data_IF_304181480100
#
_entry.id   IF_304181480100
#
_cell.length_a   1.000
_cell.length_b   1.000
_cell.length_c   1.000
_cell.angle_alpha   90.00
_cell.angle_beta   90.00
_cell.angle_gamma   90.00
#
_symmetry.space_group_name_H-M   'P 1'
#
loop_
_entity.id
_entity.type
_entity.pdbx_description
1 polymer ?
#
# COMPACT_ATOMS: atom_id res chain seq x y z
N UNK A 1 -20.19 -18.93 -1.42
CA UNK A 1 -20.45 -17.14 -0.39
C UNK A 1 -19.48 -17.68 1.07
N UNK A 2 -18.87 -17.93 0.73
CA UNK A 2 -17.83 -17.93 2.04
C UNK A 2 -15.79 -17.12 1.57
N UNK A 3 -15.89 -17.31 0.55
CA UNK A 3 -14.61 -16.87 -0.23
C UNK A 3 -14.34 -15.37 0.48
N UNK A 4 -14.91 -14.46 0.64
CA UNK A 4 -14.79 -13.27 1.71
C UNK A 4 -14.09 -13.29 2.67
N UNK A 5 -14.65 -14.12 3.75
CA UNK A 5 -14.28 -14.32 4.83
C UNK A 5 -13.02 -14.77 5.16
N UNK A 6 -12.48 -15.64 4.33
CA UNK A 6 -12.12 -16.65 4.13
C UNK A 6 -10.65 -15.98 3.45
N UNK A 7 -10.54 -15.33 2.62
CA UNK A 7 -9.82 -14.34 2.10
C UNK A 7 -9.20 -13.30 3.35
N UNK A 8 -9.95 -13.02 4.37
CA UNK A 8 -9.85 -11.90 5.55
C UNK A 8 -8.96 -12.88 6.52
N UNK A 9 -9.34 -14.01 6.78
CA UNK A 9 -8.69 -14.94 7.63
C UNK A 9 -7.55 -15.25 7.24
N UNK A 10 -7.01 -15.90 5.86
CA UNK A 10 -5.57 -15.86 5.32
C UNK A 10 -5.01 -14.87 5.15
N UNK A 11 -5.63 -13.76 4.81
CA UNK A 11 -4.29 -12.53 4.90
C UNK A 11 -3.87 -11.92 5.88
N UNK A 12 -4.88 -12.70 7.51
CA UNK A 12 -3.89 -12.49 8.97
C UNK A 12 -3.14 -13.06 9.63
N UNK A 13 -3.37 -14.22 8.94
CA UNK A 13 -2.38 -15.60 9.29
C UNK A 13 -0.98 -15.76 8.63
N UNK A 14 -0.99 -15.17 7.11
CA UNK A 14 -0.05 -15.51 6.24
C UNK A 14 1.01 -14.14 6.64
N UNK A 15 0.69 -13.29 7.38
CA UNK A 15 1.67 -12.08 7.81
C UNK A 15 2.83 -12.37 8.43
N UNK A 16 3.02 -13.62 9.28
CA UNK A 16 3.50 -13.60 10.98
C UNK A 16 5.14 -14.25 9.53
N UNK A 17 5.34 -15.22 8.82
CA UNK A 17 6.23 -15.68 7.88
C UNK A 17 6.71 -14.92 7.05
N UNK A 18 6.13 -13.96 6.41
CA UNK A 18 6.09 -12.59 5.86
C UNK A 18 7.05 -11.40 5.95
N UNK A 19 6.65 -11.07 7.69
CA UNK A 19 7.44 -10.14 8.31
C UNK A 19 8.52 -10.67 8.87
N UNK A 20 9.00 -12.11 9.36
CA UNK A 20 10.12 -12.31 9.50
C UNK A 20 11.35 -12.34 8.23
N UNK A 21 10.79 -12.55 7.15
CA UNK A 21 11.16 -12.55 6.10
C UNK A 21 11.80 -10.83 5.71
N UNK A 22 10.84 -10.04 5.98
CA UNK A 22 11.28 -8.75 6.08
C UNK A 22 12.14 -8.09 6.54
N UNK A 23 12.39 -8.71 8.17
CA UNK A 23 13.31 -8.25 8.75
C UNK A 23 14.30 -9.29 8.75
N UNK A 24 14.53 -10.50 8.34
CA UNK A 24 15.84 -10.99 7.75
C UNK A 24 16.89 -10.14 6.81
N UNK A 25 15.76 -10.64 5.62
CA UNK A 25 16.39 -9.36 4.51
C UNK A 25 16.97 -7.71 5.15
N UNK A 26 16.40 -7.13 5.65
CA UNK A 26 16.16 -5.88 6.50
C UNK A 26 17.79 -5.91 6.50
N UNK A 27 18.06 -6.56 7.83
CA UNK A 27 19.17 -6.75 8.66
C UNK A 27 20.26 -7.05 7.83
N UNK A 28 20.32 -8.01 7.40
CA UNK A 28 21.27 -8.69 6.10
C UNK A 28 21.83 -7.69 5.00
N UNK A 29 20.51 -6.68 4.48
CA UNK A 29 20.78 -5.49 3.68
C UNK A 29 21.58 -4.78 3.90
N UNK A 30 21.45 -4.17 5.44
CA UNK A 30 22.47 -2.99 6.06
C UNK A 30 24.08 -3.17 5.45
N UNK A 31 24.60 -4.17 6.31
CA UNK A 31 26.05 -4.50 5.73
C UNK A 31 26.42 -5.12 4.90
N UNK A 32 25.82 -5.52 3.82
CA UNK A 32 25.67 -5.40 2.37
C UNK A 32 25.73 -4.37 1.59
N UNK A 33 25.18 -3.38 2.04
CA UNK A 33 25.10 -2.07 1.26
C UNK A 33 26.26 -1.37 1.68
N UNK A 34 26.81 -1.00 3.15
CA UNK A 34 27.75 -0.80 3.91
C UNK A 34 28.99 -1.38 3.20
N UNK A 35 29.15 -2.56 3.16
CA UNK A 35 30.21 -3.05 2.86
C UNK A 35 30.91 -2.67 1.47
N UNK A 36 29.78 -2.67 0.30
CA UNK A 36 29.75 -2.43 -1.29
C UNK A 36 29.96 -0.91 -1.17
N UNK A 37 29.48 -0.42 -0.06
CA UNK A 37 29.40 1.78 -0.90
C UNK A 37 30.50 2.30 -0.02
N UNK A 38 31.34 2.05 1.30
CA UNK A 38 32.15 2.12 1.85
C UNK A 38 33.61 1.18 2.16
N UNK A 39 34.73 1.88 1.36
CA UNK A 39 35.90 1.32 0.56
C UNK A 39 36.70 1.17 1.89
N UNK A 40 36.56 2.08 3.02
CA UNK A 40 37.49 2.19 4.12
C UNK A 40 36.90 0.67 4.83
N UNK A 41 35.66 -0.14 4.97
CA UNK A 41 35.19 -1.11 5.67
C UNK A 41 35.74 -2.18 4.69
N UNK A 42 35.86 -2.23 3.91
CA UNK A 42 36.27 -3.70 2.95
C UNK A 42 37.64 -4.05 3.31
N UNK A 43 37.79 -4.80 3.82
CA UNK A 43 38.77 -5.95 4.38
C UNK A 43 39.07 -6.95 3.72
N UNK A 44 40.51 -7.59 3.58
CA UNK A 44 40.92 -8.55 2.24
C UNK A 44 39.81 -9.48 2.20
N UNK A 45 38.83 -10.64 2.84
CA UNK A 45 37.96 -10.93 2.37
C UNK A 45 36.52 -10.06 2.40
N UNK A 46 36.20 -9.51 2.21
CA UNK A 46 34.98 -8.64 2.15
C UNK A 46 34.10 -9.25 1.24
N UNK A 47 34.48 -9.07 0.22
CA UNK A 47 34.21 -9.94 -1.14
C UNK A 47 33.03 -11.34 -0.68
N UNK A 48 33.46 -12.29 0.19
CA UNK A 48 33.06 -13.48 0.63
C UNK A 48 32.03 -13.00 1.85
N UNK A 49 32.16 -12.49 2.56
CA UNK A 49 31.36 -11.90 3.72
C UNK A 49 30.06 -11.43 3.00
N UNK A 50 30.19 -10.33 2.33
CA UNK A 50 29.08 -10.22 1.05
C UNK A 50 28.13 -11.20 0.68
N UNK A 51 29.05 -11.91 -0.35
CA UNK A 51 28.33 -12.94 -0.84
C UNK A 51 27.49 -13.66 0.48
N UNK A 52 28.53 -13.95 1.30
CA UNK A 52 27.79 -15.24 2.31
C UNK A 52 26.34 -14.62 3.03
N UNK A 53 26.30 -12.87 3.32
CA UNK A 53 25.04 -12.20 3.72
C UNK A 53 24.09 -12.33 2.92
N UNK A 54 24.59 -12.28 1.57
CA UNK A 54 23.70 -11.78 0.04
C UNK A 54 23.35 -13.25 -0.34
N UNK A 55 23.88 -14.30 0.37
CA UNK A 55 23.43 -15.66 -0.28
C UNK A 55 21.76 -16.38 0.48
N UNK A 56 21.54 -16.18 1.96
CA UNK A 56 19.91 -15.87 2.30
C UNK A 56 19.10 -14.82 1.86
N UNK A 57 19.33 -14.11 1.41
CA UNK A 57 18.65 -13.14 0.46
C UNK A 57 18.34 -13.15 -0.74
N UNK A 58 19.20 -13.59 -1.49
CA UNK A 58 18.93 -14.24 -2.78
C UNK A 58 17.97 -15.45 -2.87
N UNK A 59 17.93 -16.45 -2.05
CA UNK A 59 17.58 -17.81 -1.81
C UNK A 59 16.16 -17.98 -1.02
N UNK A 60 16.08 -17.54 0.20
CA UNK A 60 15.14 -17.49 0.63
C UNK A 60 14.55 -16.29 0.87
N UNK A 61 14.80 -15.17 0.62
CA UNK A 61 13.93 -13.69 0.67
C UNK A 61 13.47 -13.49 -0.73
N UNK A 62 14.16 -13.77 -2.06
CA UNK A 62 13.97 -13.70 -3.08
C UNK A 62 12.35 -14.87 -3.59
N UNK A 63 12.37 -15.57 -3.05
CA UNK A 63 11.91 -16.80 -3.31
C UNK A 63 10.45 -16.62 -3.79
N UNK A 64 9.45 -15.74 -3.07
CA UNK A 64 8.37 -15.10 -3.09
C UNK A 64 8.34 -14.41 -4.30
N UNK A 65 9.22 -13.41 -4.77
CA UNK A 65 9.39 -12.98 -6.39
C UNK A 65 9.53 -13.96 -7.11
N UNK A 66 9.93 -15.28 -7.08
CA UNK A 66 10.78 -15.89 -8.24
C UNK A 66 9.06 -16.68 -8.37
N UNK A 67 8.65 -17.09 -7.41
CA UNK A 67 6.84 -17.70 -7.81
C UNK A 67 5.94 -16.93 -8.39
N UNK A 68 6.06 -15.60 -7.55
CA UNK A 68 5.37 -14.59 -8.39
C UNK A 68 5.68 -14.33 -9.74
N UNK A 69 6.93 -14.19 -10.15
CA UNK A 69 7.35 -13.69 -11.89
C UNK A 69 7.26 -15.01 -12.36
N UNK A 70 7.57 -16.99 -12.02
CA UNK A 70 6.95 -17.15 -12.63
C UNK A 70 5.69 -17.76 -13.12
N UNK A 71 4.62 -17.59 -12.22
CA UNK A 71 3.15 -17.36 -12.32
C UNK A 71 2.92 -16.57 -13.46
N UNK A 72 3.11 -14.93 -13.43
CA UNK A 72 3.07 -14.34 -14.42
C UNK A 72 3.26 -14.46 -15.97
N UNK A 73 5.05 -15.09 -15.98
CA UNK A 73 5.29 -15.80 -17.15
C UNK A 73 4.31 -16.66 -17.84
N UNK A 74 3.93 -17.68 -16.58
CA UNK A 74 3.11 -18.44 -17.41
C UNK A 74 1.33 -17.92 -17.82
N UNK A 75 1.39 -16.98 -17.22
CA UNK A 75 -0.18 -16.09 -17.62
C UNK A 75 0.00 -15.31 -18.60
N UNK A 76 1.10 -15.18 -19.07
CA UNK A 76 1.12 -14.44 -20.48
C UNK A 76 1.44 -13.00 -19.90
N UNK A 77 1.92 -12.59 -18.77
CA UNK A 77 1.53 -11.20 -18.14
C UNK A 77 2.94 -10.99 -17.42
N UNK A 78 3.74 -10.06 -18.30
CA UNK A 78 4.84 -9.59 -18.23
C UNK A 78 4.59 -8.93 -17.27
N UNK A 79 5.07 -8.85 -15.90
CA UNK A 79 4.17 -7.87 -14.88
C UNK A 79 5.67 -7.36 -13.76
N UNK A 80 5.82 -6.55 -12.71
CA UNK A 80 6.48 -6.09 -11.79
C UNK A 80 7.50 -6.86 -11.34
N UNK A 81 6.99 -8.25 -10.76
CA UNK A 81 7.94 -9.51 -10.41
C UNK A 81 9.03 -9.91 -11.40
N UNK A 82 8.69 -10.49 -12.63
CA UNK A 82 9.74 -10.78 -13.51
C UNK A 82 10.65 -9.70 -13.89
N UNK A 83 10.29 -8.37 -13.89
CA UNK A 83 11.59 -7.34 -13.99
C UNK A 83 12.78 -7.15 -12.62
N UNK A 84 11.75 -7.29 -11.28
CA UNK A 84 12.38 -7.48 -10.65
C UNK A 84 13.42 -8.77 -10.28
N UNK A 85 12.76 -9.58 -10.46
CA UNK A 85 13.15 -11.34 -10.67
C UNK A 85 14.87 -10.78 -11.32
N UNK A 86 14.82 -10.61 -12.78
CA UNK A 86 15.37 -10.60 -13.78
C UNK A 86 16.93 -9.42 -13.18
N UNK A 87 16.25 -8.46 -12.72
CA UNK A 87 17.35 -7.61 -12.18
C UNK A 87 18.04 -8.37 -10.89
N UNK A 88 17.53 -8.77 -10.27
CA UNK A 88 18.23 -9.36 -9.10
C UNK A 88 18.93 -10.64 -9.17
N UNK A 89 18.82 -11.74 -10.24
CA UNK A 89 19.15 -12.66 -10.83
C UNK A 89 20.55 -12.64 -11.42
N UNK A 90 20.15 -11.32 -12.55
CA UNK A 90 21.14 -10.63 -13.26
C UNK A 90 22.81 -10.07 -12.14
N UNK A 91 22.40 -9.69 -11.48
CA UNK A 91 22.99 -8.68 -10.41
C UNK A 91 23.80 -9.61 -9.71
N UNK A 92 22.96 -10.82 -9.65
CA UNK A 92 23.71 -12.05 -8.77
C UNK A 92 24.80 -12.56 -9.10
N UNK A 93 24.26 -13.29 -11.07
CA UNK A 93 25.04 -13.61 -11.22
C UNK A 93 26.45 -13.12 -12.08
N UNK A 94 26.28 -12.09 -12.40
CA UNK A 94 27.72 -11.28 -12.48
C UNK A 94 28.57 -11.00 -11.55
N UNK A 95 27.95 -11.08 -10.08
CA UNK A 95 28.62 -10.83 -8.92
C UNK A 95 29.36 -11.89 -8.90
N UNK A 96 28.80 -13.08 -9.18
CA UNK A 96 29.60 -14.61 -8.63
C UNK A 96 30.19 -14.70 -10.01
N UNK A 97 30.20 -13.99 -10.91
CA UNK A 97 31.21 -14.19 -12.30
C UNK A 97 32.23 -13.64 -12.04
N UNK A 98 32.24 -11.69 -11.58
CA UNK A 98 33.17 -11.58 -11.10
C UNK A 98 34.21 -11.91 -10.03
N UNK A 99 33.19 -12.62 -8.86
CA UNK A 99 34.54 -13.36 -7.71
C UNK A 99 34.85 -14.56 -8.58
N UNK A 100 34.23 -15.48 -8.68
CA UNK A 100 35.02 -16.43 -9.51
C UNK A 100 36.22 -16.71 -10.68
N UNK A 101 35.40 -16.03 -11.59
CA UNK A 101 35.96 -15.60 -12.99
C UNK A 101 36.59 -14.14 -13.20
N UNK A 102 37.03 -13.34 -12.24
CA UNK A 102 36.98 -12.26 -12.55
C UNK A 102 37.98 -11.42 -11.20
N UNK A 103 38.87 -10.46 -11.26
CA UNK A 103 39.11 -9.55 -10.62
C UNK A 103 38.96 -9.49 -9.25
N UNK A 104 37.71 -9.79 -8.58
CA UNK A 104 37.68 -9.43 -7.49
C UNK A 104 37.46 -10.74 -6.14
N UNK A 105 37.76 -11.91 -7.52
CA UNK A 105 37.96 -13.16 -6.14
C UNK A 105 39.46 -12.80 -5.46
N UNK A 106 40.37 -12.32 -5.72
CA UNK A 106 41.61 -11.77 -5.80
C UNK A 106 41.52 -11.58 -3.80
N UNK A 107 42.63 -12.07 -2.98
CA UNK A 107 42.44 -11.28 -1.49
C UNK A 107 42.86 -9.99 -1.89
N UNK A 108 42.02 -9.00 -1.18
CA UNK A 108 42.17 -7.78 -1.08
C UNK A 108 41.89 -6.78 -2.00
N UNK A 109 40.74 -7.05 -2.54
CA UNK A 109 40.39 -6.68 -4.06
C UNK A 109 39.51 -5.57 -2.77
N UNK A 110 39.34 -4.45 -3.77
CA UNK A 110 38.65 -3.07 -3.41
C UNK A 110 37.84 -2.54 -4.26
N UNK A 111 36.70 -2.14 -4.08
CA UNK A 111 35.53 -1.65 -4.78
C UNK A 111 35.44 -0.48 -4.84
N UNK A 112 35.84 0.83 -5.53
CA UNK A 112 35.47 1.94 -5.26
C UNK A 112 34.09 2.45 -6.15
N UNK A 113 33.45 3.25 -5.54
CA UNK A 113 31.84 3.68 -5.74
C UNK A 113 32.31 4.16 -7.33
N UNK A 114 32.04 4.09 -8.46
CA UNK A 114 31.93 4.62 -9.98
C UNK A 114 30.60 5.44 -9.47
N UNK A 115 30.19 6.81 -10.34
CA UNK A 115 29.42 7.44 -10.48
C UNK A 115 28.64 6.88 -12.11
N UNK A 116 29.95 6.12 -12.89
CA UNK A 116 29.68 6.68 -14.34
C UNK A 116 29.68 4.92 -14.66
N UNK A 117 29.28 4.50 -15.43
CA UNK A 117 30.14 3.22 -16.46
C UNK A 117 31.37 3.18 -17.33
N UNK A 118 30.93 4.77 -17.67
CA UNK A 118 31.73 5.21 -18.65
C UNK A 118 33.08 5.15 -18.54
N UNK A 119 33.45 5.65 -17.45
CA UNK A 119 34.62 6.18 -16.56
C UNK A 119 34.93 4.87 -15.82
N UNK A 120 34.29 3.77 -15.37
CA UNK A 120 35.01 2.83 -14.73
C UNK A 120 35.80 1.71 -15.65
N UNK A 121 36.13 1.26 -14.64
CA UNK A 121 37.16 -0.43 -14.97
C UNK A 121 35.85 -0.95 -14.91
N UNK A 122 34.94 -1.42 -16.05
CA UNK A 122 33.63 -2.39 -15.93
C UNK A 122 34.35 -3.85 -15.50
N UNK A 123 35.25 -4.26 -15.39
CA UNK A 123 35.82 -5.81 -15.22
C UNK A 123 35.97 -5.28 -13.72
N UNK A 124 35.43 -6.61 -13.29
CA UNK A 124 35.24 -7.41 -11.82
C UNK A 124 34.41 -6.82 -10.81
N UNK A 125 33.22 -5.76 -10.68
CA UNK A 125 32.64 -4.95 -10.00
C UNK A 125 31.56 -6.18 -9.70
N UNK A 126 31.26 -5.61 -8.15
CA UNK A 126 30.34 -6.71 -7.70
C UNK A 126 28.92 -5.58 -7.03
N UNK A 127 27.37 -6.34 -7.77
CA UNK A 127 26.35 -5.89 -7.67
C UNK A 127 25.60 -6.50 -6.25
N UNK A 128 26.31 -6.83 -5.41
CA UNK A 128 25.48 -7.23 -4.13
C UNK A 128 24.90 -6.60 -3.51
N UNK A 129 24.91 -5.27 -3.30
CA UNK A 129 24.10 -4.04 -2.98
C UNK A 129 22.47 -4.22 -3.84
N UNK A 130 22.72 -4.27 -5.03
CA UNK A 130 21.28 -4.57 -6.04
C UNK A 130 20.12 -5.42 -5.72
N UNK A 131 21.37 -6.51 -5.32
CA UNK A 131 20.31 -7.79 -4.97
C UNK A 131 20.08 -7.87 -3.08
N UNK A 132 20.88 -7.24 -2.76
CA UNK A 132 19.81 -6.97 -1.63
C UNK A 132 18.95 -5.90 -0.94
N UNK A 133 19.15 -4.48 -1.60
CA UNK A 133 18.05 -3.73 -1.58
C UNK A 133 16.77 -3.88 -2.85
N UNK A 134 16.61 -4.20 -3.39
CA UNK A 134 15.58 -4.76 -4.01
C UNK A 134 15.14 -5.87 -4.00
N UNK A 135 15.76 -6.95 -3.55
CA UNK A 135 15.12 -7.56 -2.97
C UNK A 135 14.04 -7.52 -2.07
N UNK A 136 14.89 -6.44 -0.57
CA UNK A 136 14.35 -6.23 0.88
C UNK A 136 13.26 -5.44 0.57
N UNK A 137 13.33 -4.30 -0.53
CA UNK A 137 12.45 -3.48 -0.87
C UNK A 137 10.86 -3.91 -1.38
N UNK A 138 11.33 -5.10 -2.48
CA UNK A 138 10.01 -5.61 -2.83
C UNK A 138 9.46 -6.88 -1.61
N UNK A 139 9.90 -7.38 -0.88
CA UNK A 139 9.57 -8.04 0.12
C UNK A 139 8.28 -7.19 1.17
N UNK A 140 9.57 -5.86 1.39
CA UNK A 140 9.05 -4.87 1.91
C UNK A 140 7.46 -4.49 1.78
N UNK A 141 7.43 -3.76 0.05
CA UNK A 141 6.12 -3.34 -0.39
C UNK A 141 5.40 -4.47 -0.50
N UNK A 142 5.51 -5.97 -0.57
CA UNK A 142 4.31 -7.02 -0.19
C UNK A 142 3.76 -7.11 0.44
N UNK A 143 4.48 -6.86 2.10
CA UNK A 143 4.40 -6.74 3.53
C UNK A 143 3.69 -5.82 3.68
N UNK A 144 3.37 -4.69 3.10
CA UNK A 144 2.67 -3.27 3.20
C UNK A 144 1.35 -3.48 2.46
N UNK A 145 1.32 -4.35 1.07
CA UNK A 145 0.50 -4.73 0.46
C UNK A 145 -0.89 -5.80 0.79
N UNK A 146 -0.19 -6.27 2.36
CA UNK A 146 -0.68 -7.36 3.15
C UNK A 146 -0.91 -8.95 1.91
N UNK A 147 0.06 -8.91 0.57
CA UNK A 147 -0.58 -9.97 -0.08
C UNK A 147 0.40 -9.31 -1.81
N UNK A 148 -0.14 -10.24 -2.58
CA UNK A 148 0.83 -10.56 -4.16
C UNK A 148 -0.29 -9.44 -4.32
N UNK A 149 0.32 -8.31 -5.40
CA UNK A 149 -0.43 -7.42 -5.93
C UNK A 149 -1.27 -7.85 -7.45
N UNK A 150 -2.31 -7.86 -7.66
CA UNK A 150 -2.89 -7.65 -9.02
C UNK A 150 -2.35 -6.93 -10.12
N UNK A 151 -1.61 -7.43 -11.70
CA UNK A 151 -0.70 -7.02 -12.63
C UNK A 151 -1.23 -5.69 -12.95
N UNK A 152 -0.71 -4.13 -12.17
CA UNK A 152 -1.11 -3.13 -13.36
C UNK A 152 0.08 -2.32 -14.10
N UNK A 153 0.90 -3.30 -14.22
CA UNK A 153 1.90 -2.83 -14.74
C UNK A 153 1.31 -3.58 -16.63
N UNK A 154 1.59 -2.32 -17.66
CA UNK A 154 1.18 -3.19 -19.05
C UNK A 154 1.95 -3.89 -19.29
N UNK A 155 1.32 -4.84 -19.94
CA UNK A 155 1.84 -6.22 -20.52
C UNK A 155 3.36 -5.46 -21.32
N UNK A 156 3.48 -4.69 -22.11
CA UNK A 156 4.68 -4.02 -23.02
C UNK A 156 5.79 -3.63 -22.75
N UNK A 157 5.77 -3.20 -20.72
CA UNK A 157 6.23 -2.30 -20.42
C UNK A 157 7.91 -3.44 -20.18
N UNK A 158 7.80 -4.74 -20.15
CA UNK A 158 8.76 -5.17 -19.68
C UNK A 158 9.53 -6.00 -20.67
N UNK A 159 8.60 -5.87 -21.99
CA UNK A 159 9.57 -6.09 -23.39
C UNK A 159 10.14 -4.72 -23.57
N UNK A 160 9.61 -3.66 -23.63
CA UNK A 160 10.45 -2.42 -23.45
C UNK A 160 11.51 -1.93 -23.05
N UNK A 161 12.17 -2.65 -21.73
CA UNK A 161 12.68 -2.31 -20.79
C UNK A 161 13.55 -3.29 -21.41
N UNK A 162 13.74 -4.76 -21.98
CA UNK A 162 14.60 -5.65 -22.32
C UNK A 162 14.85 -5.22 -23.20
N UNK A 163 14.36 -4.79 -24.24
CA UNK A 163 14.48 -4.55 -25.42
C UNK A 163 15.72 -2.87 -25.11
N UNK A 164 15.29 -1.94 -24.62
CA UNK A 164 16.07 -0.78 -24.21
C UNK A 164 17.56 -1.00 -23.36
N UNK A 165 17.40 -2.32 -22.64
CA UNK A 165 18.87 -2.46 -21.92
C UNK A 165 19.38 -3.66 -23.20
N UNK A 166 18.56 -4.11 -24.06
CA UNK A 166 19.95 -4.81 -25.26
C UNK A 166 19.94 -3.95 -26.31
N UNK A 167 19.56 -3.01 -26.77
CA UNK A 167 19.75 -1.76 -27.36
C UNK A 167 21.46 -1.07 -27.18
N UNK A 168 20.74 -0.50 -25.85
CA UNK A 168 21.83 0.15 -24.88
C UNK A 168 23.49 -0.56 -24.85
N UNK A 169 23.19 -2.28 -24.13
CA UNK A 169 24.23 -2.83 -24.47
C UNK A 169 24.95 -3.04 -25.89
N UNK A 170 24.09 -3.15 -26.78
CA UNK A 170 24.74 -3.30 -28.49
C UNK A 170 25.63 -2.41 -29.09
N UNK A 171 24.42 -1.02 -28.71
CA UNK A 171 25.48 0.21 -28.90
C UNK A 171 26.81 0.54 -28.41
N UNK A 172 26.80 0.37 -27.02
CA UNK A 172 28.16 0.48 -26.39
C UNK A 172 29.11 -0.53 -26.58
N UNK A 173 28.94 -1.69 -26.94
CA UNK A 173 29.80 -2.96 -27.73
C UNK A 173 30.24 -2.45 -29.01
N UNK A 174 29.26 -1.97 -30.12
CA UNK A 174 29.53 -1.27 -31.16
C UNK A 174 30.52 -0.02 -31.54
N UNK A 175 30.56 0.66 -30.40
CA UNK A 175 30.94 1.56 -29.69
C UNK A 175 32.45 1.54 -29.96
N UNK A 176 32.86 0.23 -28.65
CA UNK A 176 34.07 -0.22 -28.67
C UNK A 176 34.49 -0.17 -26.94
N UNK A 177 33.42 0.00 -26.18
CA UNK A 177 33.37 0.42 -24.82
C UNK A 177 33.93 -1.26 -24.30
N UNK A 178 33.74 -2.58 -25.04
CA UNK A 178 33.87 -3.84 -24.17
C UNK A 178 32.98 -4.47 -23.98
N UNK A 179 33.04 -5.67 -23.77
CA UNK A 179 31.84 -6.66 -23.18
C UNK A 179 31.12 -6.50 -21.59
N UNK A 180 32.62 -6.05 -20.93
CA UNK A 180 31.94 -5.81 -19.27
C UNK A 180 31.46 -4.49 -19.46
N UNK A 181 31.58 -3.57 -19.63
CA UNK A 181 31.00 -2.13 -19.60
C UNK A 181 29.52 -2.34 -20.57
N UNK A 182 29.39 -2.93 -21.71
CA UNK A 182 28.39 -3.18 -22.07
C UNK A 182 27.15 -4.32 -21.95
N UNK A 183 26.86 -4.79 -20.28
CA UNK A 183 27.09 -5.92 -19.91
C UNK A 183 26.35 -4.98 -18.54
N UNK A 184 27.42 -4.21 -17.79
CA UNK A 184 27.08 -2.95 -16.90
C UNK A 184 26.06 -2.12 -17.51
N UNK A 185 26.33 -1.30 -18.66
CA UNK A 185 24.60 -0.96 -19.34
C UNK A 185 23.42 -1.49 -19.16
N UNK A 186 23.25 -2.56 -19.49
CA UNK A 186 22.32 -3.45 -19.81
C UNK A 186 21.69 -3.68 -17.94
N UNK A 187 22.53 -3.68 -17.23
CA UNK A 187 22.54 -4.19 -15.21
C UNK A 187 21.30 -2.78 -15.29
N UNK A 188 22.45 -1.65 -15.62
CA UNK A 188 22.36 -0.32 -14.91
C UNK A 188 20.66 -0.18 -15.43
N UNK A 189 20.13 -0.17 -16.39
CA UNK A 189 18.61 -0.25 -16.86
C UNK A 189 17.84 -0.91 -16.77
N UNK A 190 18.62 -2.11 -16.20
CA UNK A 190 17.29 -3.17 -16.09
C UNK A 190 16.87 -2.55 -14.39
N UNK A 191 18.41 -2.11 -13.26
CA UNK A 191 17.94 -1.41 -12.34
C UNK A 191 17.19 -0.31 -11.85
N UNK A 192 17.32 0.81 -12.55
CA UNK A 192 16.68 2.25 -13.06
C UNK A 192 15.38 2.01 -13.61
N UNK A 193 14.77 0.58 -14.29
CA UNK A 193 13.96 0.68 -14.83
C UNK A 193 12.84 -0.13 -13.48
N UNK A 194 13.85 -0.85 -12.08
CA UNK A 194 12.98 -1.43 -11.36
C UNK A 194 12.21 -0.75 -10.88
N UNK A 195 10.84 -1.66 -11.26
CA UNK A 195 9.17 -1.10 -10.66
C UNK A 195 9.00 -0.91 -9.16
N UNK A 196 9.86 -1.53 -8.10
CA UNK A 196 9.56 -1.58 -6.92
C UNK A 196 8.37 -0.72 -6.19
N UNK A 197 8.85 0.79 -6.34
CA UNK A 197 8.30 1.87 -5.52
C UNK A 197 6.83 1.33 -6.23
N UNK A 198 6.84 1.16 -7.31
CA UNK A 198 5.04 1.05 -8.02
C UNK A 198 3.97 0.31 -7.19
N UNK A 199 5.14 -0.88 -6.14
CA UNK A 199 4.04 -1.57 -5.35
C UNK A 199 4.05 -0.75 -3.96
N UNK A 200 4.20 0.01 -3.76
CA UNK A 200 4.23 1.03 -2.77
C UNK A 200 2.60 2.14 -2.89
N UNK A 201 2.63 2.50 -3.95
CA UNK A 201 1.53 3.93 -4.33
C UNK A 201 0.33 3.52 -3.67
N UNK A 202 -0.50 2.66 -3.90
CA UNK A 202 -1.37 2.68 -2.98
C UNK A 202 -1.56 2.09 -1.22
N UNK A 203 -0.48 1.17 -0.65
CA UNK A 203 -0.21 0.69 0.55
C UNK A 203 0.26 1.82 1.61
N UNK A 204 1.56 2.61 1.00
CA UNK A 204 1.74 4.11 1.37
C UNK A 204 0.77 4.87 1.99
N UNK A 205 -0.37 4.99 1.24
CA UNK A 205 -1.28 5.98 1.17
C UNK A 205 -2.32 5.25 2.56
N UNK A 206 -3.19 4.16 2.52
CA UNK A 206 -3.42 3.71 2.61
C UNK A 206 -3.13 3.47 4.70
N UNK A 207 -1.66 3.01 4.64
CA UNK A 207 -1.32 3.49 6.31
C UNK A 207 -1.17 4.33 6.64
N UNK A 208 -0.47 5.99 5.73
CA UNK A 208 -0.75 7.03 6.30
C UNK A 208 -1.86 7.67 6.90
N UNK A 209 -3.01 6.98 6.11
CA UNK A 209 -4.88 7.26 6.13
C UNK A 209 -5.02 6.68 7.28
N UNK A 210 -4.90 5.07 7.54
CA UNK A 210 -5.15 4.64 8.72
C UNK A 210 -4.44 4.98 9.96
N UNK A 211 -3.13 5.52 9.75
CA UNK A 211 -2.29 6.11 11.00
C UNK A 211 -3.28 7.79 11.28
N UNK A 212 -3.35 8.43 10.80
CA UNK A 212 -4.17 9.70 10.76
C UNK A 212 -5.19 9.71 11.30
N UNK A 213 -6.27 8.52 11.14
CA UNK A 213 -7.76 7.93 11.57
C UNK A 213 -7.29 7.59 13.21
N UNK A 214 -6.63 6.57 13.05
CA UNK A 214 -6.25 6.21 14.81
C UNK A 214 -5.96 7.35 15.31
N UNK A 215 -5.23 8.70 15.16
CA UNK A 215 -5.29 9.72 16.31
C UNK A 215 -6.59 10.47 16.14
N UNK A 216 -7.44 10.43 15.63
CA UNK A 216 -8.58 10.06 15.53
C UNK A 216 -10.15 9.06 16.56
N UNK A 217 -9.38 8.50 16.83
CA UNK A 217 -9.91 7.18 18.00
C UNK A 217 -10.34 6.14 16.74
N UNK A 218 -10.31 6.76 15.41
CA UNK A 218 -11.24 5.66 14.65
C UNK A 218 -9.98 4.44 14.61
N UNK A 219 -10.73 3.27 14.51
CA UNK A 219 -9.70 2.12 14.41
C UNK A 219 -10.18 1.20 12.81
N UNK A 220 -9.17 1.31 12.39
CA UNK A 220 -9.50 0.11 10.95
C UNK A 220 -9.25 -1.19 11.48
N UNK A 221 -9.96 -2.29 11.34
CA UNK A 221 -9.97 -3.81 11.63
C UNK A 221 -8.94 -4.21 10.09
N UNK A 222 -9.30 -3.31 9.40
CA UNK A 222 -8.79 -3.71 7.98
C UNK A 222 -8.18 -2.61 6.86
N UNK A 223 -7.34 -2.84 5.28
CA UNK A 223 -6.66 -2.16 4.65
C UNK A 223 -8.04 -2.23 3.53
N UNK A 224 -8.82 -3.11 3.41
CA UNK A 224 -9.87 -2.91 2.56
C UNK A 224 -10.81 -2.04 3.04
N UNK A 225 -11.09 -1.68 3.69
CA UNK A 225 -12.15 -0.73 4.61
C UNK A 225 -11.87 0.63 3.81
N UNK A 226 -10.76 1.15 4.24
CA UNK A 226 -10.43 2.64 3.24
C UNK A 226 -10.78 2.70 1.82
N UNK A 227 -10.38 1.46 1.38
CA UNK A 227 -10.52 1.37 -0.36
C UNK A 227 -11.96 1.65 -0.83
N UNK A 228 -12.55 0.70 0.08
CA UNK A 228 -14.26 0.55 0.30
C UNK A 228 -14.92 1.98 0.41
N UNK A 229 -14.32 3.09 1.57
CA UNK A 229 -14.46 4.05 1.82
C UNK A 229 -14.42 4.93 0.99
N UNK A 230 -13.32 5.12 0.17
CA UNK A 230 -13.26 5.62 -1.51
C UNK A 230 -14.71 5.79 -2.62
N UNK A 231 -15.46 4.74 -2.34
CA UNK A 231 -16.19 4.66 -3.45
C UNK A 231 -17.25 4.30 -2.89
N UNK A 232 -17.63 4.68 -1.56
CA UNK A 232 -19.18 4.81 -0.87
C UNK A 232 -20.04 5.72 -1.75
N UNK A 233 -20.87 5.54 -1.77
CA UNK A 233 -22.45 6.42 -2.57
C UNK A 233 -23.25 6.45 -1.61
N UNK A 234 -23.44 5.81 -0.93
CA UNK A 234 -24.89 5.22 -0.15
C UNK A 234 -24.82 5.06 1.23
N UNK A 235 -25.15 5.95 2.34
CA UNK A 235 -24.83 6.18 3.74
C UNK A 235 -26.05 5.73 4.53
N UNK A 236 -25.88 4.46 5.03
CA UNK A 236 -27.09 4.14 5.57
C UNK A 236 -26.98 3.94 7.21
N UNK A 237 -27.73 4.75 8.06
CA UNK A 237 -27.72 5.06 9.76
C UNK A 237 -28.93 3.64 10.23
N UNK A 238 -27.96 2.78 10.95
CA UNK A 238 -29.40 1.71 11.46
C UNK A 238 -29.39 1.61 13.33
N UNK A 239 -30.64 1.67 13.55
CA UNK A 239 -30.64 2.79 15.12
C UNK A 239 -31.86 1.67 15.54
N UNK A 240 -31.81 0.89 16.79
CA UNK A 240 -33.28 0.72 17.61
C UNK A 240 -33.86 2.07 18.27
N UNK A 241 -35.01 1.69 17.38
CA UNK A 241 -35.65 3.23 17.95
C UNK A 241 -36.77 2.14 19.27
N UNK A 242 -35.78 1.92 20.22
CA UNK A 242 -36.55 1.27 21.39
C UNK A 242 -37.03 2.61 22.28
N UNK A 243 -38.67 2.68 22.77
CA UNK A 243 -39.51 3.30 23.49
C UNK A 243 -39.04 2.55 25.27
N UNK A 244 -38.75 3.19 26.64
CA UNK A 244 -38.94 2.62 27.45
C UNK A 244 -40.36 2.36 28.20
N UNK A 245 -40.46 1.30 28.74
CA UNK A 245 -41.51 0.94 29.42
C UNK A 245 -42.27 2.01 30.05
N UNK A 246 -41.24 3.18 30.87
CA UNK A 246 -42.01 4.39 31.53
C UNK A 246 -42.59 5.52 30.51
N UNK A 247 -42.30 5.97 29.13
CA UNK A 247 -41.74 6.79 28.02
C UNK A 247 -40.56 7.73 28.36
N UNK A 248 -39.95 7.22 29.33
CA UNK A 248 -38.26 7.24 29.49
C UNK A 248 -37.72 6.85 28.21
N UNK A 249 -36.79 7.37 27.63
CA UNK A 249 -36.45 6.98 26.82
C UNK A 249 -35.34 5.48 27.61
N UNK A 250 -35.52 4.51 27.40
CA UNK A 250 -34.66 3.44 27.42
C UNK A 250 -34.30 2.78 25.87
N UNK A 251 -33.26 2.87 26.52
CA UNK A 251 -32.26 2.18 25.36
C UNK A 251 -31.16 3.38 24.89
N UNK A 252 -29.82 3.10 24.85
CA UNK A 252 -28.65 3.92 24.57
C UNK A 252 -28.11 3.25 23.11
N UNK A 253 -29.81 2.80 22.53
CA UNK A 253 -29.34 2.69 21.38
C UNK A 253 -28.99 3.47 20.07
N UNK A 254 -27.75 4.19 19.91
CA UNK A 254 -27.52 5.15 18.93
C UNK A 254 -27.47 6.38 19.26
N UNK A 255 -26.85 7.12 20.00
CA UNK A 255 -26.61 9.00 19.47
C UNK A 255 -27.00 9.07 18.08
N UNK A 256 -27.71 9.65 17.47
CA UNK A 256 -28.24 10.19 15.94
C UNK A 256 -26.63 10.91 15.89
N UNK A 257 -26.11 10.34 14.49
CA UNK A 257 -25.44 11.05 13.72
C UNK A 257 -25.32 13.17 14.11
N UNK A 258 -24.71 13.83 14.52
CA UNK A 258 -25.26 15.36 14.74
C UNK A 258 -25.33 16.18 13.11
N UNK A 259 -26.22 17.15 13.36
CA UNK A 259 -27.12 17.77 12.23
C UNK A 259 -25.69 18.31 11.55
N UNK A 260 -24.61 18.41 12.03
CA UNK A 260 -22.92 19.10 11.08
C UNK A 260 -23.02 17.96 10.62
N UNK A 261 -22.91 16.68 11.09
CA UNK A 261 -22.03 15.09 10.34
C UNK A 261 -23.08 15.05 9.15
N UNK A 262 -24.56 15.36 9.21
CA UNK A 262 -25.15 15.23 8.21
C UNK A 262 -24.72 16.45 6.77
N UNK A 263 -25.00 17.00 7.57
CA UNK A 263 -24.74 18.16 6.40
C UNK A 263 -23.61 18.29 5.82
N UNK A 264 -22.52 17.61 6.47
CA UNK A 264 -21.14 17.41 5.68
C UNK A 264 -21.43 16.17 4.70
N UNK A 265 -22.35 15.37 5.16
CA UNK A 265 -22.43 14.38 4.27
C UNK A 265 -22.71 14.76 2.99
N UNK A 266 -23.47 15.49 2.72
CA UNK A 266 -24.57 15.73 1.79
C UNK A 266 -23.36 16.84 1.20
N UNK A 267 -22.86 17.69 1.46
CA UNK A 267 -21.72 17.69 1.27
C UNK A 267 -20.53 17.28 0.09
N UNK A 268 -20.25 15.92 1.02
CA UNK A 268 -19.97 15.21 0.32
C UNK A 268 -21.00 13.78 -1.27
N UNK A 269 -21.88 14.84 -1.67
CA UNK A 269 -22.69 14.03 -2.49
C UNK A 269 -23.12 12.54 -1.59
N UNK A 270 -23.69 12.88 -0.34
CA UNK A 270 -23.83 11.33 0.57
C UNK A 270 -25.24 11.94 0.86
N UNK A 271 -26.30 11.41 0.61
CA UNK A 271 -27.41 11.80 1.24
C UNK A 271 -27.71 10.64 2.34
N UNK A 272 -27.56 10.83 3.74
CA UNK A 272 -27.78 9.20 3.95
C UNK A 272 -29.56 9.14 4.72
N UNK A 273 -29.87 8.19 4.64
CA UNK A 273 -30.68 7.15 5.16
C UNK A 273 -30.81 6.69 6.34
N UNK A 274 -31.82 7.02 7.23
CA UNK A 274 -32.17 5.96 8.62
C UNK A 274 -32.98 5.35 8.57
N UNK A 275 -32.81 4.29 9.17
CA UNK A 275 -33.15 2.85 9.13
C UNK A 275 -33.43 2.24 10.63
N UNK A 276 -34.53 2.23 10.67
CA UNK A 276 -35.27 2.15 12.49
C UNK A 276 -36.24 1.08 12.48
N UNK A 277 -35.55 0.16 13.34
CA UNK A 277 -36.26 -0.63 14.03
C UNK A 277 -37.48 -0.80 15.09
N UNK A 278 -38.14 0.59 15.16
CA UNK A 278 -39.09 0.70 15.93
C UNK A 278 -40.04 1.95 15.70
N UNK A 279 -40.55 2.71 15.91
CA UNK A 279 -42.20 2.93 15.50
C UNK A 279 -41.52 4.42 14.94
N UNK A 280 -42.14 4.54 13.88
CA UNK A 280 -42.57 5.66 13.09
C UNK A 280 -42.48 7.15 13.51
N UNK A 281 -42.65 7.63 14.49
CA UNK A 281 -43.29 8.77 15.06
C UNK A 281 -41.88 9.19 15.75
N UNK A 282 -41.25 8.18 16.38
CA UNK A 282 -39.85 8.07 17.19
C UNK A 282 -38.63 7.61 16.28
N UNK A 283 -39.13 7.37 15.14
CA UNK A 283 -37.86 7.46 13.92
C UNK A 283 -37.76 8.75 13.29
N UNK A 284 -38.84 9.41 12.97
CA UNK A 284 -39.06 11.12 12.27
C UNK A 284 -38.36 11.98 13.42
N UNK A 285 -38.94 11.85 14.22
CA UNK A 285 -38.15 12.77 15.83
C UNK A 285 -36.73 12.55 15.67
N UNK A 286 -36.00 11.29 15.63
CA UNK A 286 -34.65 11.29 15.88
C UNK A 286 -34.10 11.96 14.20
N UNK A 287 -34.30 11.86 13.05
CA UNK A 287 -33.91 12.29 11.82
C UNK A 287 -34.21 13.16 12.18
N UNK A 288 -35.02 14.28 12.34
CA UNK A 288 -35.40 16.16 12.85
C UNK A 288 -34.52 16.19 12.98
N UNK A 289 -34.16 15.43 14.53
CA UNK A 289 -32.95 16.37 14.97
C UNK A 289 -31.65 16.07 14.53
N UNK A 290 -31.27 14.96 13.67
CA UNK A 290 -30.40 14.84 12.84
C UNK A 290 -30.14 15.41 11.54
N UNK A 291 -31.04 15.78 10.86
CA UNK A 291 -31.29 16.60 9.51
C UNK A 291 -31.52 15.47 8.78
N UNK A 292 -31.92 14.46 8.29
CA UNK A 292 -32.02 13.19 7.86
C UNK A 292 -33.12 13.39 7.34
N UNK A 293 -33.40 13.16 5.78
CA UNK A 293 -34.59 13.46 4.96
C UNK A 293 -35.36 12.55 4.45
N UNK A 294 -34.45 11.35 4.52
CA UNK A 294 -35.04 10.16 4.64
C UNK A 294 -35.02 8.89 5.16
N UNK A 295 -36.22 8.18 6.32
CA UNK A 295 -36.39 7.54 7.09
C UNK A 295 -37.47 6.00 6.57
N UNK A 296 -36.85 5.37 6.91
CA UNK A 296 -37.47 3.49 6.75
C UNK A 296 -37.72 3.25 7.99
N UNK A 297 -38.98 3.41 8.85
CA UNK A 297 -39.22 2.74 10.38
C UNK A 297 -39.97 0.99 10.28
N UNK A 298 -39.83 0.81 11.02
CA UNK A 298 -40.63 -0.42 11.19
C UNK A 298 -39.51 -1.70 11.07
N UNK A 299 -38.63 -1.48 10.78
CA UNK A 299 -37.97 -2.35 9.88
C UNK A 299 -37.45 -3.57 10.59
N UNK A 300 -37.27 -5.12 10.73
CA UNK A 300 -36.83 -6.09 10.94
C UNK A 300 -35.32 -6.04 10.70
N UNK A 301 -34.52 -6.78 12.25
CA UNK A 301 -33.24 -6.98 11.21
C UNK A 301 -32.68 -7.41 10.15
N UNK A 302 -33.60 -8.34 9.58
CA UNK A 302 -33.25 -9.25 8.27
C UNK A 302 -33.79 -7.56 7.64
N UNK A 303 -34.77 -7.24 7.15
CA UNK A 303 -34.65 -6.35 6.47
C UNK A 303 -34.35 -5.26 6.38
N UNK A 304 -33.56 -4.65 7.24
CA UNK A 304 -32.39 -3.64 7.39
C UNK A 304 -31.50 -4.11 6.42
N UNK A 305 -31.04 -5.84 6.69
CA UNK A 305 -30.22 -6.26 5.89
C UNK A 305 -30.58 -6.86 4.00
N UNK A 306 -32.00 -6.67 3.90
CA UNK A 306 -32.47 -6.74 2.59
C UNK A 306 -31.97 -5.45 2.03
N UNK A 307 -32.90 -4.07 2.74
CA UNK A 307 -32.60 -2.99 2.12
C UNK A 307 -30.95 -2.75 1.37
N UNK A 308 -30.31 -3.11 2.41
CA UNK A 308 -28.64 -2.81 2.05
C UNK A 308 -28.32 -3.80 0.89
N UNK A 309 -28.50 -4.80 0.31
CA UNK A 309 -28.51 -5.50 -1.05
C UNK A 309 -29.23 -4.75 -1.87
N UNK A 310 -30.48 -4.82 -1.75
CA UNK A 310 -31.44 -3.85 -2.79
C UNK A 310 -30.23 -3.05 -3.43
N UNK A 311 -29.97 -2.15 -2.51
CA UNK A 311 -28.64 -0.64 -2.85
C UNK A 311 -28.00 -1.11 -3.55
N UNK A 312 -27.32 -2.17 -2.98
CA UNK A 312 -26.16 -3.07 -4.01
C UNK A 312 -26.25 -3.68 -5.24
N UNK A 313 -27.56 -4.38 -5.37
CA UNK A 313 -28.11 -4.39 -6.62
C UNK A 313 -28.38 -3.75 -7.61
N UNK A 314 -28.47 -2.69 -7.00
CA UNK A 314 -28.95 -1.22 -8.03
C UNK A 314 -27.81 -0.60 -8.01
N UNK A 315 -26.38 -1.23 -7.74
CA UNK A 315 -24.79 -0.88 -7.82
C UNK A 315 -24.08 0.02 -6.83
N UNK A 316 -24.70 0.42 -6.07
CA UNK A 316 -24.29 1.35 -4.42
C UNK A 316 -23.51 0.51 -3.92
N UNK A 317 -22.05 1.36 -3.65
CA UNK A 317 -21.45 0.96 -2.71
C UNK A 317 -21.94 1.50 -1.57
N UNK A 318 -22.21 0.46 -0.62
CA UNK A 318 -23.44 0.77 0.88
C UNK A 318 -22.48 1.10 2.07
N UNK A 319 -22.59 2.25 3.21
CA UNK A 319 -21.81 1.79 4.00
C UNK A 319 -22.72 1.81 5.21
N UNK A 320 -22.98 1.20 6.17
CA UNK A 320 -23.87 1.31 7.17
C UNK A 320 -22.87 1.76 8.00
N UNK A 321 -23.54 2.45 9.38
CA UNK A 321 -23.22 2.88 10.48
C UNK A 321 -24.10 2.80 11.96
N UNK A 322 -23.75 2.25 12.71
CA UNK A 322 -24.33 1.31 13.92
C UNK A 322 -23.43 1.29 15.04
N UNK A 323 -24.45 1.57 16.37
CA UNK A 323 -23.97 1.36 17.73
C UNK A 323 -24.58 0.47 18.30
N UNK A 324 -25.55 -0.69 17.59
CA UNK A 324 -26.34 -1.37 18.32
C UNK A 324 -26.13 -2.77 17.88
N UNK A 325 -25.71 -3.66 18.83
CA UNK A 325 -25.32 -5.18 18.63
C UNK A 325 -26.53 -6.28 17.74
N UNK A 326 -27.54 -5.28 17.66
CA UNK A 326 -28.89 -5.65 17.23
C UNK A 326 -29.16 -5.58 15.52
N UNK A 327 -28.46 -4.68 15.12
CA UNK A 327 -28.49 -4.22 13.78
C UNK A 327 -26.75 -4.63 13.22
N UNK A 328 -25.90 -5.89 13.96
CA UNK A 328 -25.06 -6.48 13.28
C UNK A 328 -25.40 -7.23 11.95
N UNK A 329 -26.66 -7.55 11.55
CA UNK A 329 -26.67 -8.49 10.45
C UNK A 329 -26.55 -7.53 9.55
N UNK A 330 -27.07 -6.35 9.19
CA UNK A 330 -27.26 -4.97 8.58
C UNK A 330 -25.47 -4.57 8.32
N UNK A 331 -24.84 -4.43 9.25
CA UNK A 331 -23.44 -4.40 9.21
C UNK A 331 -22.75 -5.15 8.53
N UNK A 332 -22.79 -6.74 8.79
CA UNK A 332 -21.69 -7.12 8.29
C UNK A 332 -22.87 -7.83 6.39
N UNK A 333 -24.07 -7.08 6.10
CA UNK A 333 -24.19 -6.88 4.74
C UNK A 333 -23.76 -5.85 4.18
N UNK A 334 -23.17 -4.63 4.53
CA UNK A 334 -22.57 -3.39 4.24
C UNK A 334 -21.19 -3.95 3.15
N UNK A 335 -21.11 -3.29 2.60
CA UNK A 335 -19.89 -3.12 1.73
C UNK A 335 -18.77 -2.56 2.81
N UNK A 336 -19.29 -1.67 3.72
CA UNK A 336 -18.57 -1.10 4.78
C UNK A 336 -19.43 -0.86 5.76
N UNK A 337 -19.05 -1.72 7.16
CA UNK A 337 -19.42 -1.47 8.32
C UNK A 337 -18.46 -0.77 9.25
N UNK A 338 -19.35 0.49 9.61
CA UNK A 338 -18.72 1.07 10.68
C UNK A 338 -19.74 1.39 12.23
N UNK A 339 -19.12 0.74 12.88
CA UNK A 339 -19.68 0.36 14.17
C UNK A 339 -19.45 1.88 15.17
N UNK A 340 -20.01 2.56 15.90
CA UNK A 340 -19.74 3.18 16.88
C UNK A 340 -19.86 2.68 18.49
N UNK A 341 -19.81 1.18 18.79
CA UNK A 341 -18.91 0.74 19.53
C UNK A 341 -18.47 -0.59 19.90
N UNK A 342 -17.37 -0.60 20.55
CA UNK A 342 -16.24 -1.60 20.55
C UNK A 342 -17.18 -3.10 20.78
N UNK A 343 -18.16 -3.22 20.95
CA UNK A 343 -18.99 -4.11 21.49
C UNK A 343 -19.20 -5.19 20.29
N UNK A 344 -19.38 -4.50 19.09
CA UNK A 344 -19.74 -5.41 17.99
C UNK A 344 -18.63 -5.66 17.17
N UNK A 345 -18.62 -6.88 17.22
CA UNK A 345 -17.21 -7.69 16.51
C UNK A 345 -17.03 -7.86 14.68
N UNK A 346 -18.22 -7.51 14.35
CA UNK A 346 -18.72 -8.09 12.50
C UNK A 346 -18.40 -6.58 12.05
N UNK A 347 -17.70 -5.44 12.25
CA UNK A 347 -17.47 -3.97 11.61
C UNK A 347 -16.05 -4.17 11.00
N UNK A 348 -15.96 -3.23 10.29
CA UNK A 348 -14.80 -3.14 9.61
C UNK A 348 -14.09 -2.16 10.39
N UNK A 349 -14.86 -1.27 10.57
CA UNK A 349 -14.40 0.51 11.34
C UNK A 349 -14.92 0.16 12.60
N UNK A 350 -14.30 1.12 13.84
CA UNK A 350 -14.45 0.60 15.07
C UNK A 350 -14.39 2.31 15.34
N UNK A 351 -15.02 2.94 15.42
CA UNK A 351 -15.44 4.26 16.33
C UNK A 351 -15.27 4.36 17.54
N UNK A 352 -14.19 4.76 18.14
CA UNK A 352 -13.84 4.66 19.78
C UNK A 352 -14.74 6.01 20.45
N UNK A 353 -14.65 6.85 19.87
CA UNK A 353 -15.52 8.23 20.55
C UNK A 353 -16.63 8.10 19.82
N UNK A 354 -17.98 8.64 20.03
CA UNK A 354 -18.84 8.57 19.77
C UNK A 354 -19.11 10.17 18.73
N UNK A 355 -17.38 11.30 18.43
CA UNK A 355 -17.58 11.80 17.49
C UNK A 355 -18.22 11.75 16.29
N UNK A 356 -19.62 12.36 15.62
CA UNK A 356 -19.60 11.95 14.56
C UNK A 356 -18.88 12.50 13.46
N UNK A 357 -18.12 13.28 13.86
CA UNK A 357 -16.96 13.88 12.59
C UNK A 357 -16.24 12.74 12.03
N UNK A 358 -16.04 11.45 12.93
CA UNK A 358 -14.83 10.86 12.41
C UNK A 358 -15.37 9.83 11.44
N UNK A 359 -16.89 9.83 11.68
CA UNK A 359 -17.40 9.28 9.84
C UNK A 359 -16.95 10.29 8.94
N UNK A 360 -17.38 11.39 9.11
CA UNK A 360 -16.68 12.20 7.91
C UNK A 360 -15.41 12.43 7.54
N UNK A 361 -14.31 12.10 8.55
CA UNK A 361 -13.08 12.53 8.30
C UNK A 361 -12.89 10.90 7.83
N UNK A 362 -12.99 9.85 8.09
CA UNK A 362 -12.99 8.68 7.31
C UNK A 362 -13.68 8.44 5.92
N UNK A 363 -14.51 9.50 5.29
CA UNK A 363 -14.95 9.48 3.71
C UNK A 363 -14.02 9.97 3.28
N UNK A 364 -13.60 11.12 3.95
CA UNK A 364 -12.69 12.31 3.40
C UNK A 364 -11.67 11.64 3.24
N UNK A 365 -10.86 11.41 3.77
CA UNK A 365 -9.29 10.58 3.65
C UNK A 365 -9.59 9.62 2.82
N UNK A 366 -10.53 8.46 2.60
CA UNK A 366 -10.84 7.46 1.87
C UNK A 366 -11.35 8.33 0.31
N UNK A 367 -11.60 9.60 0.26
CA UNK A 367 -11.49 9.93 -1.35
C UNK A 367 -10.58 10.60 -1.82
N UNK A 368 -9.56 10.93 -0.52
CA UNK A 368 -8.05 11.22 -0.96
C UNK A 368 -7.27 10.38 -1.43
N UNK A 369 -7.41 9.24 -0.97
CA UNK A 369 -6.51 8.05 -1.16
C UNK A 369 -6.38 7.99 -2.72
N UNK A 370 -7.04 8.19 -3.66
CA UNK A 370 -7.00 7.75 -5.44
C UNK A 370 -5.78 8.82 -5.45
N UNK A 371 -6.39 10.50 -5.63
CA UNK A 371 -5.18 11.14 -5.60
C UNK A 371 -4.06 10.99 -5.16
N UNK A 372 -3.61 10.67 -4.02
CA UNK A 372 -2.28 10.17 -3.43
C UNK A 372 -1.74 9.45 -3.94
N UNK A 373 -2.66 7.85 -4.71
CA UNK A 373 -1.90 7.01 -4.98
C UNK A 373 -1.32 7.22 -6.32
N UNK A 374 -2.37 8.39 -7.14
CA UNK A 374 -2.00 8.79 -8.25
C UNK A 374 -0.50 9.64 -8.53
N UNK A 375 -0.42 10.67 -7.10
CA UNK A 375 0.71 11.50 -7.37
C UNK A 375 1.92 10.86 -6.57
N UNK A 376 1.86 9.13 -6.17
CA UNK A 376 2.37 8.49 -5.78
C UNK A 376 3.13 7.97 -6.83
N UNK A 377 2.03 7.47 -8.01
CA UNK A 377 2.42 6.64 -9.02
C UNK A 377 3.57 8.08 -10.27
N UNK A 378 3.00 8.86 -10.50
CA UNK A 378 3.25 10.17 -11.20
C UNK A 378 4.82 10.37 -10.48
N UNK A 379 5.07 10.17 -9.03
CA UNK A 379 6.53 10.24 -8.95
C UNK A 379 7.18 9.23 -9.31
N UNK A 380 6.74 8.20 -9.05
CA UNK A 380 7.99 6.66 -9.60
C UNK A 380 8.10 6.53 -11.19
N UNK A 381 6.70 6.97 -11.60
CA UNK A 381 6.99 6.76 -13.11
C UNK A 381 7.97 7.77 -13.82
N UNK A 382 8.54 9.15 -12.99
CA UNK A 382 9.04 10.60 -13.25
C UNK A 382 10.65 10.33 -13.20
N UNK A 383 10.80 9.13 -11.76
CA UNK A 383 11.87 8.66 -11.63
C UNK A 383 12.82 7.55 -12.34
N UNK A 384 11.64 7.08 -12.71
CA UNK A 384 12.26 5.91 -13.62
C UNK A 384 12.54 6.54 -15.25
N UNK A 385 11.74 7.60 -15.26
CA UNK A 385 11.76 7.75 -16.74
C UNK A 385 12.60 9.13 -17.22
N UNK A 386 13.36 9.21 -15.53
CA UNK A 386 15.16 9.89 -16.29
C UNK A 386 15.84 9.35 -15.83
N UNK A 387 15.81 8.04 -15.28
CA UNK A 387 16.81 7.22 -14.59
C UNK A 387 16.76 6.41 -15.81
N UNK A 388 16.19 5.83 -16.40
CA UNK A 388 16.64 4.63 -18.06
C UNK A 388 17.49 5.22 -18.74
N UNK A 389 17.24 6.48 -19.59
CA UNK A 389 17.93 7.05 -20.71
C UNK A 389 19.59 7.52 -19.84
N UNK A 390 19.42 7.83 -18.55
CA UNK A 390 20.83 8.29 -17.59
C UNK A 390 21.52 6.84 -18.09
N UNK A 391 20.83 5.99 -17.81
CA UNK A 391 21.28 4.33 -17.43
C UNK A 391 21.91 3.82 -19.07
N UNK A 392 20.94 4.25 -20.07
CA UNK A 392 21.44 4.01 -20.86
C UNK A 392 22.49 4.65 -22.11
N UNK A 393 22.56 5.65 -21.44
CA UNK A 393 23.74 6.92 -21.83
C UNK A 393 24.94 6.34 -21.16
N UNK A 394 24.91 5.42 -20.21
CA UNK A 394 26.14 5.05 -19.85
C UNK A 394 26.75 5.87 -18.27
N UNK A 395 25.18 6.85 -18.17
CA UNK A 395 25.94 7.83 -17.64
C UNK A 395 25.53 7.66 -15.69
N UNK A 396 24.76 6.63 -15.19
CA UNK A 396 24.49 5.65 -13.79
C UNK A 396 24.73 4.56 -14.38
N UNK A 397 25.84 4.33 -13.29
CA UNK A 397 26.15 3.23 -12.64
C UNK A 397 25.36 1.93 -12.08
N UNK A 398 25.22 0.72 -11.75
CA UNK A 398 24.15 -0.18 -11.51
C UNK A 398 24.14 0.12 -9.77
N UNK A 399 25.46 0.11 -9.18
CA UNK A 399 25.41 0.80 -8.05
C UNK A 399 24.25 2.18 -7.71
N UNK A 400 24.77 2.84 -8.40
CA UNK A 400 24.04 4.25 -7.88
C UNK A 400 22.68 4.08 -8.46
N UNK A 401 22.08 3.36 -9.77
CA UNK A 401 21.11 3.04 -10.15
C UNK A 401 20.14 2.52 -9.05
N UNK A 402 20.31 1.38 -8.29
CA UNK A 402 19.96 1.17 -6.61
C UNK A 402 19.41 1.99 -5.98
N UNK A 403 20.19 3.54 -6.18
CA UNK A 403 19.60 4.78 -5.05
C UNK A 403 18.52 5.39 -5.71
N UNK A 404 17.72 4.97 -7.06
CA UNK A 404 16.80 5.38 -7.56
C UNK A 404 15.67 4.69 -7.32
N UNK A 405 15.52 3.32 -7.12
CA UNK A 405 14.41 2.75 -6.35
C UNK A 405 14.36 3.43 -4.80
N UNK A 406 15.68 3.62 -4.38
CA UNK A 406 15.28 4.18 -2.87
C UNK A 406 14.62 5.75 -2.87
N UNK A 407 14.82 6.57 -3.77
CA UNK A 407 14.60 7.70 -3.55
C UNK A 407 12.68 7.55 -4.21
N UNK A 408 12.34 6.65 -5.09
CA UNK A 408 11.11 6.33 -5.63
C UNK A 408 10.44 5.89 -4.65
N UNK A 409 11.09 4.69 -3.65
CA UNK A 409 10.26 4.29 -2.14
C UNK A 409 10.29 5.43 -1.11
N UNK A 410 11.08 6.58 -1.13
CA UNK A 410 11.11 7.71 0.03
C UNK A 410 10.00 8.54 -0.66
N UNK A 411 10.18 9.11 -1.92
CA UNK A 411 8.92 9.92 -2.15
C UNK A 411 7.55 9.51 -2.38
N UNK A 412 7.43 8.21 -2.40
CA UNK A 412 6.08 7.34 -2.28
C UNK A 412 5.31 7.62 -0.75
N UNK A 413 6.69 7.39 0.32
CA UNK A 413 6.23 7.39 1.03
C UNK A 413 6.06 9.02 1.99
N UNK A 414 7.01 9.72 1.24
CA UNK A 414 7.02 11.37 1.73
C UNK A 414 5.45 11.75 1.34
N UNK A 415 5.05 11.65 -0.27
CA UNK A 415 3.67 11.82 -0.41
C UNK A 415 2.60 11.45 0.30
N UNK A 416 2.61 9.98 0.66
CA UNK A 416 1.70 9.56 1.63
C UNK A 416 1.47 9.97 3.17
N UNK A 417 2.68 10.32 3.38
CA UNK A 417 2.72 11.41 4.52
C UNK A 417 2.14 12.72 4.79
N UNK A 418 1.87 13.36 3.80
CA UNK A 418 0.67 14.27 3.43
C UNK A 418 -0.78 14.39 3.79
N UNK A 419 -1.05 13.05 3.84
CA UNK A 419 -2.25 12.43 4.41
C UNK A 419 -2.92 12.73 5.84
N UNK A 420 -1.76 13.00 6.92
CA UNK A 420 -1.63 12.98 8.13
C UNK A 420 -1.78 14.16 8.90
N UNK A 421 -2.06 15.32 8.32
CA UNK A 421 -2.39 16.62 9.06
C UNK A 421 -4.01 16.76 9.60
N UNK A 422 -4.54 17.21 10.65
CA UNK A 422 -6.15 17.33 10.75
C UNK A 422 -6.58 18.09 9.46
N UNK A 423 -7.64 17.82 8.93
CA UNK A 423 -8.51 18.58 8.36
C UNK A 423 -8.81 19.63 9.16
N UNK A 424 -8.53 21.13 8.48
CA UNK A 424 -9.84 22.34 8.63
C UNK A 424 -11.10 21.78 9.55
N UNK A 425 -11.48 20.72 8.94
CA UNK A 425 -13.04 20.43 9.09
C UNK A 425 -13.01 19.61 10.22
N UNK A 426 -12.48 18.86 10.85
CA UNK A 426 -11.96 17.72 11.77
C UNK A 426 -12.13 18.67 12.48
N UNK A 427 -11.33 19.74 12.79
CA UNK A 427 -10.87 20.79 14.07
C UNK A 427 -12.07 21.52 14.38
N UNK A 428 -13.23 21.89 13.15
CA UNK A 428 -14.10 22.63 13.17
C UNK A 428 -15.48 21.88 14.02
N UNK A 429 -15.54 20.73 13.32
CA UNK A 429 -16.60 19.85 14.15
C UNK A 429 -16.26 19.44 15.67
N UNK A 430 -15.48 18.99 15.49
CA UNK A 430 -15.04 18.81 16.75
C UNK A 430 -14.77 20.08 18.19
N UNK A 431 -15.02 21.14 17.65
CA UNK A 431 -15.16 22.27 18.06
C UNK A 431 -16.36 22.68 18.44
N UNK A 432 -17.28 22.46 17.55
CA UNK A 432 -18.47 22.70 17.25
C UNK A 432 -19.52 21.86 18.47
N UNK A 433 -19.21 20.40 18.45
CA UNK A 433 -19.91 19.05 18.90
C UNK A 433 -19.28 19.65 20.36
N UNK A 434 -17.72 20.28 21.22
CA UNK A 434 -17.73 20.23 22.18
C UNK A 434 -17.63 21.83 22.94
N UNK A 435 -18.49 22.67 22.02
CA UNK A 435 -18.45 23.95 22.74
C UNK A 435 -17.89 25.03 23.18
N UNK A 436 -16.54 24.33 22.23
CA UNK A 436 -15.50 25.50 22.17
C UNK A 436 -15.05 26.40 21.40
N UNK A 437 -15.42 27.82 22.22
CA UNK A 437 -15.28 28.55 21.36
C UNK A 437 -13.74 29.30 20.26
N UNK A 438 -13.59 29.70 19.34
CA UNK A 438 -12.76 30.16 18.81
C UNK A 438 -11.50 31.03 19.85
#
# INVERSE_FOLDING_TARGET
MDEGAAVARSGRADRGPLHARVRGCAVLTVPVVVLTWVPPLQFPAWQWVGLLLTAPIITWGALPLYRSALAEIRRGSAAVNVLATLTVSAAFAMSVHSLFAGPAGAPGYRQAMSLTVIWGDGSGQLHLEVVAVVTTAALGARWLAGGPRPTGASTWFVPTVLFAAAIGAFFWFGAGAGRPAALEIALAVLVASCPVALALDRPAAALAAADALRRFGITLRGMPALTVASRVSAVLIAGSATLGPDGARAGAGTQPLGPTAVARLRGLDLDPVLLASGADDVARAHADLAGVETVVAGLRPAETAAAVRRLQEAGAVVAVITGDPDEAPALAAADLGISLSSAVDVADVVIADTDPAAVVELVRLGRCLPATARAARRWTAATVTLAVPLAAAGLLHPAVAVGTVLIGAAGVAAISHGLRGPSPEWTQIHRADHGESP
#
